data_IF_357942432406
#
_entry.id   IF_357942432406
#
_cell.length_a   1.000
_cell.length_b   1.000
_cell.length_c   1.000
_cell.angle_alpha   90.00
_cell.angle_beta   90.00
_cell.angle_gamma   90.00
#
_symmetry.space_group_name_H-M   'P 1'
#
loop_
_entity.id
_entity.type
_entity.pdbx_description
1 polymer ?
#
# COMPACT_ATOMS: atom_id res chain seq x y z
N UNK A 1 -8.77 1.09 -35.00
CA UNK A 1 -8.18 -0.01 -35.25
C UNK A 1 -8.02 -1.14 -34.19
N UNK A 2 -8.41 -2.50 -34.33
CA UNK A 2 -8.22 -3.50 -33.69
C UNK A 2 -6.89 -3.94 -32.86
N UNK A 3 -6.61 -4.25 -31.78
CA UNK A 3 -5.29 -4.51 -31.38
C UNK A 3 -5.10 -6.02 -31.27
N UNK A 4 -5.73 -6.42 -32.32
CA UNK A 4 -5.96 -8.19 -32.22
C UNK A 4 -4.25 -8.74 -32.63
N UNK A 5 -4.00 -7.98 -34.19
CA UNK A 5 -2.65 -8.22 -34.47
C UNK A 5 -1.55 -7.82 -33.23
N UNK A 6 -1.57 -7.21 -32.80
CA UNK A 6 -0.79 -6.47 -31.44
C UNK A 6 -0.67 -7.77 -30.32
N UNK A 7 -1.65 -8.05 -30.28
CA UNK A 7 -2.04 -8.81 -29.40
C UNK A 7 -1.48 -10.38 -29.46
N UNK A 8 -1.77 -10.94 -31.10
CA UNK A 8 -0.83 -12.62 -31.40
C UNK A 8 0.39 -12.06 -31.43
N UNK A 9 0.98 -10.91 -32.03
CA UNK A 9 2.67 -10.69 -31.78
C UNK A 9 3.01 -10.75 -30.18
N UNK A 10 2.46 -10.22 -29.59
CA UNK A 10 2.86 -10.25 -27.69
C UNK A 10 2.59 -11.86 -27.68
N UNK A 11 2.03 -12.43 -28.03
CA UNK A 11 1.65 -13.78 -27.05
C UNK A 11 2.57 -14.83 -27.84
N UNK A 12 3.04 -14.74 -29.48
CA UNK A 12 4.27 -15.24 -30.05
C UNK A 12 5.67 -14.80 -29.50
N UNK A 13 5.63 -14.07 -29.17
CA UNK A 13 6.96 -13.55 -28.85
C UNK A 13 7.13 -13.73 -27.11
N UNK A 14 6.55 -13.96 -26.32
CA UNK A 14 6.20 -14.13 -24.97
C UNK A 14 7.03 -12.98 -24.07
N UNK A 15 6.36 -12.76 -23.05
CA UNK A 15 6.47 -11.52 -22.29
C UNK A 15 7.88 -12.05 -21.81
N UNK A 16 9.35 -11.58 -22.16
CA UNK A 16 10.41 -12.11 -21.73
C UNK A 16 10.58 -11.49 -20.26
N UNK A 17 9.73 -11.40 -19.68
CA UNK A 17 9.38 -11.28 -18.45
C UNK A 17 8.64 -10.41 -17.67
N UNK A 18 7.04 -11.04 -17.68
CA UNK A 18 5.69 -10.39 -16.72
C UNK A 18 5.59 -10.20 -15.53
N UNK A 19 5.51 -9.04 -14.89
CA UNK A 19 5.00 -8.85 -13.57
C UNK A 19 3.97 -10.25 -12.77
N UNK A 20 3.88 -10.82 -13.57
CA UNK A 20 2.47 -12.15 -13.09
C UNK A 20 3.06 -12.85 -13.55
N UNK A 21 3.04 -14.01 -12.54
CA UNK A 21 3.42 -15.44 -12.87
C UNK A 21 2.08 -16.22 -13.80
N UNK A 22 2.47 -16.49 -15.44
CA UNK A 22 1.90 -16.79 -16.42
C UNK A 22 1.38 -15.60 -16.89
N UNK A 23 0.46 -16.06 -17.72
CA UNK A 23 -0.46 -15.17 -19.08
C UNK A 23 -0.89 -14.05 -18.19
N UNK A 24 -0.73 -13.13 -18.59
CA UNK A 24 -1.43 -11.92 -18.54
C UNK A 24 -2.87 -11.34 -18.45
N UNK A 25 -3.74 -12.49 -18.50
CA UNK A 25 -5.22 -12.74 -19.02
C UNK A 25 -5.93 -12.30 -17.71
N UNK A 26 -7.21 -11.97 -17.97
CA UNK A 26 -8.29 -11.68 -16.54
C UNK A 26 -8.39 -12.89 -15.75
N UNK A 27 -8.59 -14.11 -16.61
CA UNK A 27 -8.77 -15.10 -16.30
C UNK A 27 -7.47 -15.77 -15.17
N UNK A 28 -6.51 -15.42 -15.64
CA UNK A 28 -5.29 -16.39 -15.28
C UNK A 28 -5.24 -15.33 -13.89
N UNK A 29 -5.54 -14.03 -13.79
CA UNK A 29 -5.15 -13.43 -12.74
C UNK A 29 -6.09 -13.09 -11.34
N UNK A 30 -7.91 -13.69 -12.09
CA UNK A 30 -9.05 -13.70 -11.73
C UNK A 30 -8.67 -15.25 -10.43
N UNK A 31 -8.31 -16.15 -11.11
CA UNK A 31 -7.68 -17.29 -10.13
C UNK A 31 -6.91 -17.42 -9.11
N UNK A 32 -5.73 -15.95 -9.40
CA UNK A 32 -4.39 -15.62 -8.61
C UNK A 32 -4.87 -15.06 -7.39
N UNK A 33 -5.22 -15.40 -6.32
CA UNK A 33 -5.34 -14.47 -4.99
C UNK A 33 -4.19 -13.23 -4.77
N UNK A 34 -2.98 -13.58 -5.40
CA UNK A 34 -2.11 -12.46 -5.20
C UNK A 34 -2.25 -11.93 -6.34
N UNK A 35 -2.97 -11.56 -7.29
CA UNK A 35 -2.88 -10.85 -8.71
C UNK A 35 -3.04 -9.60 -8.60
N UNK A 36 -2.60 -8.96 -9.17
CA UNK A 36 -3.00 -7.26 -9.35
C UNK A 36 -4.35 -6.60 -9.88
N UNK A 37 -5.21 -7.73 -9.84
CA UNK A 37 -6.84 -7.92 -9.95
C UNK A 37 -7.22 -7.99 -9.06
N UNK A 38 -6.95 -8.96 -8.19
CA UNK A 38 -7.70 -9.04 -6.75
C UNK A 38 -7.01 -8.61 -5.82
N UNK A 39 -6.08 -7.83 -5.46
CA UNK A 39 -5.32 -6.84 -4.90
C UNK A 39 -6.09 -5.41 -4.88
N UNK A 40 -6.54 -5.19 -6.29
CA UNK A 40 -6.91 -3.98 -6.99
C UNK A 40 -8.94 -3.90 -6.27
N UNK A 41 -9.53 -5.76 -6.80
CA UNK A 41 -10.21 -5.26 -6.19
C UNK A 41 -10.33 -4.95 -4.36
N UNK A 42 -9.48 -5.66 -3.93
CA UNK A 42 -9.45 -5.15 -2.58
C UNK A 42 -9.28 -4.21 -1.93
N UNK A 43 -8.91 -3.01 -2.75
CA UNK A 43 -8.46 -1.95 -2.76
C UNK A 43 -9.73 -1.33 -2.95
N UNK A 44 -10.51 -1.63 -3.88
CA UNK A 44 -12.05 -0.83 -4.20
C UNK A 44 -12.68 -1.29 -2.84
N UNK A 45 -12.88 -2.36 -3.16
CA UNK A 45 -13.47 -2.85 -1.33
C UNK A 45 -13.36 -2.00 -0.26
N UNK A 46 -12.48 -1.81 0.18
CA UNK A 46 -11.74 -1.16 1.07
C UNK A 46 -11.83 -0.05 1.19
N UNK A 47 -12.17 0.77 0.13
CA UNK A 47 -12.48 2.13 -0.20
C UNK A 47 -13.85 2.55 0.24
N UNK A 48 -15.08 1.99 -0.70
CA UNK A 48 -15.74 1.60 -0.22
C UNK A 48 -16.47 1.64 0.84
N UNK A 49 -15.80 0.50 2.04
CA UNK A 49 -16.54 0.18 3.24
C UNK A 49 -15.87 1.30 4.44
N UNK A 50 -14.51 1.79 4.35
CA UNK A 50 -14.10 2.61 4.95
C UNK A 50 -14.05 4.32 4.79
N UNK A 51 -15.19 5.15 5.77
CA UNK A 51 -15.53 6.35 5.35
C UNK A 51 -13.84 7.15 5.56
N UNK A 52 -12.82 6.80 6.37
CA UNK A 52 -11.59 7.16 6.30
C UNK A 52 -11.18 7.66 5.37
N UNK A 53 -11.10 6.71 4.33
CA UNK A 53 -10.89 6.82 2.56
C UNK A 53 -11.63 7.66 1.61
N UNK A 54 -13.10 8.35 2.00
CA UNK A 54 -13.19 9.39 1.39
C UNK A 54 -13.27 10.61 1.06
N UNK A 55 -13.55 11.58 -0.04
CA UNK A 55 -12.78 12.99 0.05
C UNK A 55 -12.98 13.59 1.08
N UNK A 56 -14.18 13.80 1.75
CA UNK A 56 -14.57 14.87 2.63
C UNK A 56 -13.69 14.39 4.15
N UNK A 57 -12.91 13.22 3.95
CA UNK A 57 -11.90 12.74 5.27
C UNK A 57 -10.92 13.53 5.86
N UNK A 58 -10.34 13.40 6.51
CA UNK A 58 -8.71 14.39 6.58
C UNK A 58 -7.63 13.60 6.22
N UNK A 59 -7.17 14.07 5.47
CA UNK A 59 -5.54 13.35 5.48
C UNK A 59 -4.50 14.46 5.73
N UNK A 60 -3.51 13.77 6.20
CA UNK A 60 -2.47 14.42 6.85
C UNK A 60 -1.22 14.07 6.87
N UNK A 61 -0.04 14.92 5.72
CA UNK A 61 0.82 14.74 5.25
C UNK A 61 1.61 14.36 6.56
N UNK A 62 2.91 13.26 6.85
CA UNK A 62 3.58 12.71 7.36
C UNK A 62 5.04 12.86 7.26
N UNK A 63 5.43 13.94 5.79
CA UNK A 63 6.25 13.81 5.36
C UNK A 63 7.55 15.03 6.04
N UNK A 64 8.87 14.26 5.53
CA UNK A 64 10.08 14.92 5.34
C UNK A 64 10.52 15.53 4.18
N UNK A 65 10.99 16.80 3.99
CA UNK A 65 10.70 17.38 2.65
C UNK A 65 12.19 17.12 1.89
N UNK A 66 13.36 17.16 2.99
CA UNK A 66 14.43 16.18 2.27
C UNK A 66 14.30 14.87 1.46
N UNK A 67 13.62 14.15 2.24
CA UNK A 67 13.44 12.78 1.97
C UNK A 67 12.07 12.41 1.58
N UNK A 68 11.22 12.34 0.44
CA UNK A 68 9.84 12.61 0.12
C UNK A 68 9.73 11.10 -0.13
N UNK A 69 10.03 9.64 -0.11
CA UNK A 69 10.26 8.05 0.08
C UNK A 69 10.74 7.44 1.24
N UNK A 70 9.73 6.77 1.76
CA UNK A 70 8.32 6.64 1.54
C UNK A 70 7.90 7.75 1.90
N UNK A 71 6.34 8.20 0.92
CA UNK A 71 5.72 9.06 0.93
C UNK A 71 4.95 8.64 2.36
N UNK A 72 4.53 8.89 3.41
CA UNK A 72 3.50 8.50 4.73
C UNK A 72 2.67 9.66 5.00
N UNK A 73 1.25 9.15 5.29
CA UNK A 73 0.17 10.18 5.85
C UNK A 73 -0.72 9.46 6.20
N UNK A 74 -1.56 9.60 7.16
CA UNK A 74 -2.76 9.50 7.74
C UNK A 74 -4.43 9.81 7.03
N UNK A 75 -5.11 9.33 7.07
CA UNK A 75 -6.65 9.02 6.77
C UNK A 75 -7.74 8.99 7.81
N UNK A 76 -8.42 10.17 7.93
CA UNK A 76 -9.37 10.05 9.31
C UNK A 76 -10.72 10.22 9.11
N UNK A 77 -11.89 9.95 9.99
CA UNK A 77 -12.85 10.44 9.48
C UNK A 77 -13.23 10.71 10.99
N UNK A 78 -12.76 10.93 12.03
CA UNK A 78 -12.56 11.12 13.55
C UNK A 78 -12.97 9.71 13.86
N UNK A 79 -13.51 8.89 13.81
CA UNK A 79 -13.86 7.62 14.13
C UNK A 79 -12.75 6.59 14.32
N UNK A 80 -12.39 6.52 12.69
CA UNK A 80 -10.96 5.42 12.30
C UNK A 80 -10.05 6.13 12.01
N UNK A 81 -8.45 6.29 11.95
CA UNK A 81 -7.73 6.48 11.64
C UNK A 81 -6.58 5.23 10.99
N UNK A 82 -6.25 5.51 9.54
CA UNK A 82 -5.45 4.76 8.90
C UNK A 82 -4.20 5.60 8.29
N UNK A 83 -2.86 4.59 8.71
CA UNK A 83 -1.51 4.99 8.33
C UNK A 83 -1.39 4.41 6.69
N UNK A 84 -1.41 5.47 5.85
CA UNK A 84 -0.73 4.97 4.15
C UNK A 84 0.76 5.31 4.18
N UNK A 85 1.32 4.28 3.75
CA UNK A 85 2.91 4.24 3.39
C UNK A 85 3.43 3.83 1.89
N UNK A 86 3.91 4.82 0.74
CA UNK A 86 4.08 4.09 -0.35
C UNK A 86 5.55 4.55 -0.47
N UNK A 87 6.25 3.29 -1.40
CA UNK A 87 7.76 3.52 -1.83
C UNK A 87 8.09 2.81 -3.12
N UNK A 88 7.33 4.02 -4.30
CA UNK A 88 7.26 3.76 -5.91
C UNK A 88 8.82 3.49 -6.40
N UNK A 89 9.86 4.07 -4.97
CA UNK A 89 11.22 3.74 -6.35
C UNK A 89 11.63 2.41 -6.51
N UNK A 90 12.61 2.42 -6.90
CA UNK A 90 13.45 1.18 -7.13
C UNK A 90 14.39 0.49 -6.10
N UNK A 91 14.68 1.19 -4.94
CA UNK A 91 15.73 1.15 -3.52
C UNK A 91 14.55 1.08 -2.62
N UNK A 92 15.43 -0.05 -1.63
CA UNK A 92 15.05 0.52 -0.05
C UNK A 92 14.91 1.62 0.40
N UNK A 93 14.00 2.20 0.96
CA UNK A 93 13.95 3.76 1.68
C UNK A 93 13.45 3.82 3.11
N UNK A 94 13.80 3.96 3.96
CA UNK A 94 13.73 3.87 5.22
C UNK A 94 13.40 5.36 5.74
N UNK A 95 12.56 6.05 6.75
CA UNK A 95 11.62 7.46 7.39
C UNK A 95 11.87 7.07 8.80
N UNK A 96 11.89 8.08 9.75
CA UNK A 96 11.32 7.92 10.65
C UNK A 96 10.09 9.46 11.27
N UNK A 97 8.89 9.06 11.14
CA UNK A 97 7.84 9.31 11.50
C UNK A 97 7.41 9.98 13.01
N UNK A 98 7.10 11.12 12.94
CA UNK A 98 6.15 10.97 15.01
C UNK A 98 5.49 10.51 15.14
N UNK A 99 5.90 9.46 16.54
CA UNK A 99 4.72 8.38 16.90
C UNK A 99 3.34 8.73 16.83
N UNK A 100 2.92 7.74 16.12
CA UNK A 100 1.30 7.48 15.65
C UNK A 100 0.39 6.47 16.45
N UNK A 101 1.42 6.02 17.48
CA UNK A 101 0.98 5.38 18.96
C UNK A 101 1.64 6.11 20.00
N UNK A 102 0.81 6.22 20.74
CA UNK A 102 1.24 6.80 21.99
C UNK A 102 1.76 5.01 23.08
N UNK A 103 3.12 4.66 23.24
CA UNK A 103 3.45 4.05 24.29
C UNK A 103 2.98 3.73 25.23
N UNK A 104 2.00 4.50 26.34
CA UNK A 104 1.51 4.49 27.16
C UNK A 104 0.06 3.89 27.01
N UNK A 105 -0.60 3.76 25.69
CA UNK A 105 -1.61 3.27 25.54
C UNK A 105 -1.70 1.90 24.36
N UNK A 106 -2.22 1.35 24.54
CA UNK A 106 -1.83 -0.21 24.01
C UNK A 106 -2.17 -0.13 22.33
N UNK A 107 -1.91 1.10 21.78
CA UNK A 107 -2.55 1.25 20.93
C UNK A 107 -1.81 0.34 19.68
N UNK A 108 -2.36 -0.44 19.10
CA UNK A 108 -1.59 -1.51 17.98
C UNK A 108 -1.67 -1.22 16.48
N UNK A 109 -0.91 -1.03 15.98
CA UNK A 109 -1.38 -1.36 14.26
C UNK A 109 -1.93 -2.46 13.59
N UNK A 110 -3.22 -2.41 13.29
CA UNK A 110 -3.61 -4.04 12.69
C UNK A 110 -3.01 -3.84 11.16
N UNK A 111 -2.22 -4.73 10.57
CA UNK A 111 -2.62 -4.59 9.11
C UNK A 111 -3.51 -4.46 8.26
N UNK A 112 -4.36 -3.98 7.65
CA UNK A 112 -5.11 -4.11 6.72
C UNK A 112 -4.78 -4.27 5.03
N UNK A 113 -4.10 -3.69 4.46
CA UNK A 113 -3.33 -4.09 2.95
C UNK A 113 -1.79 -3.96 2.90
N UNK A 114 -1.48 -5.00 2.23
CA UNK A 114 0.36 -4.93 2.11
C UNK A 114 0.40 -5.25 0.55
N UNK A 115 1.35 -4.29 -0.14
CA UNK A 115 2.07 -4.72 -0.97
C UNK A 115 3.26 -4.55 -0.98
N UNK A 116 3.96 -6.12 -1.73
CA UNK A 116 5.56 -5.81 -1.43
C UNK A 116 5.82 -5.88 0.06
N UNK A 117 6.90 -5.72 0.48
CA UNK A 117 7.99 -5.66 1.69
C UNK A 117 7.55 -4.68 2.67
N UNK A 118 7.45 -4.45 3.54
CA UNK A 118 7.23 -3.38 4.87
C UNK A 118 7.37 -3.66 6.05
N UNK A 119 8.14 -2.78 6.62
CA UNK A 119 8.08 -3.21 8.62
C UNK A 119 8.01 -1.87 9.05
N UNK A 120 7.25 -1.94 10.21
CA UNK A 120 6.74 -0.42 11.16
C UNK A 120 7.73 -0.86 12.54
N UNK A 121 8.22 -0.23 13.22
CA UNK A 121 8.86 -0.19 14.47
C UNK A 121 8.41 0.58 15.16
N UNK A 122 7.75 1.00 16.29
CA UNK A 122 7.77 2.10 17.49
C UNK A 122 9.47 1.69 18.37
N UNK A 123 9.57 3.43 18.55
CA UNK A 123 10.73 3.82 19.22
C UNK A 123 10.40 4.89 19.60
N UNK A 124 11.55 5.35 20.78
CA UNK A 124 11.57 6.37 21.85
C UNK A 124 11.62 7.28 21.09
N UNK A 125 12.23 7.76 19.94
CA UNK A 125 12.70 8.76 19.23
C UNK A 125 11.09 9.03 17.60
N UNK A 126 10.16 8.19 17.78
CA UNK A 126 9.04 8.27 16.70
C UNK A 126 9.29 6.64 16.14
N UNK A 127 8.12 6.46 15.25
CA UNK A 127 7.85 5.39 14.97
C UNK A 127 8.87 5.42 13.05
N UNK A 128 9.68 4.23 13.00
CA UNK A 128 10.24 3.83 11.89
C UNK A 128 9.58 2.74 11.25
N UNK A 129 9.79 3.17 9.61
CA UNK A 129 9.04 2.66 8.84
C UNK A 129 10.51 2.03 7.50
N UNK A 130 10.58 1.16 7.27
CA UNK A 130 11.03 0.48 6.18
C UNK A 130 10.73 0.13 5.26
N UNK A 131 10.90 0.80 3.78
CA UNK A 131 9.93 -0.28 2.91
C UNK A 131 10.86 -0.42 1.67
N UNK A 132 10.83 -1.84 1.24
CA UNK A 132 11.10 -2.19 -0.23
C UNK A 132 10.89 -1.27 -1.80
N UNK A 133 11.71 -1.63 -2.40
CA UNK A 133 11.05 -1.38 -3.80
C UNK A 133 10.15 -1.49 -4.04
N UNK A 134 9.36 -0.82 -4.55
CA UNK A 134 7.67 -0.57 -5.36
C UNK A 134 6.91 -1.63 -4.22
N UNK A 135 6.56 -0.68 -2.85
CA UNK A 135 6.09 -1.28 -2.21
C UNK A 135 5.05 -0.26 -1.68
N UNK A 136 3.54 -0.86 -0.90
CA UNK A 136 2.79 -0.17 -0.07
C UNK A 136 2.60 -1.28 0.84
N UNK A 137 1.69 0.12 2.22
CA UNK A 137 1.07 -0.51 3.15
C UNK A 137 0.01 0.67 3.36
N UNK A 138 -1.11 -0.19 4.05
CA UNK A 138 -2.24 0.62 4.47
C UNK A 138 -2.54 -0.30 6.21
N UNK A 139 -2.16 0.60 6.98
CA UNK A 139 -2.42 0.27 8.63
C UNK A 139 -3.50 0.64 9.58
N UNK A 140 -4.33 0.04 10.42
CA UNK A 140 -5.12 0.96 10.99
C UNK A 140 -4.66 1.01 12.33
N UNK A 141 -4.42 2.31 12.84
CA UNK A 141 -4.21 2.93 14.01
C UNK A 141 -5.65 2.31 15.38
N UNK A 142 -5.18 1.23 16.01
CA UNK A 142 -6.12 0.82 17.01
C UNK A 142 -5.46 1.61 18.28
N UNK A 143 -7.18 2.61 19.03
CA UNK A 143 -6.85 2.79 20.38
C UNK A 143 -6.68 1.54 21.15
N UNK A 144 -5.89 1.27 21.95
CA UNK A 144 -5.87 0.13 23.05
C UNK A 144 -6.85 0.28 23.84
N UNK A 145 -7.85 -0.41 23.93
CA UNK A 145 -8.68 -1.16 25.10
C UNK A 145 -8.06 -0.96 26.04
#
# INVERSE_FOLDING_TARGET
>A
ATSYPLYLKWKADGCKNPTAKGEITVASQDNDPKSLLNWTRALIKLRKETKAFWSSSEWKPLYNEDVPYPMVYTRTDGAETYLVALNPTGIKRTVTIPSQTSEKAGKKLAPVLMTGNASYKVTANGDVLTMQPTSAMIVKITSGN
#
